data_IF_339219041241
#
_entry.id   IF_339219041241
#
_cell.length_a   1.000
_cell.length_b   1.000
_cell.length_c   1.000
_cell.angle_alpha   90.00
_cell.angle_beta   90.00
_cell.angle_gamma   90.00
#
_symmetry.space_group_name_H-M   'P 1'
#
loop_
_entity.id
_entity.type
_entity.pdbx_description
1 polymer ?
#
# COMPACT_ATOMS: atom_id res chain seq x y z
N UNK A 1 -26.61 12.43 -37.27
CA UNK A 1 -24.98 12.46 -37.27
C UNK A 1 -24.98 12.51 -35.75
N UNK A 2 -25.09 11.31 -34.50
CA UNK A 2 -23.81 10.58 -34.27
C UNK A 2 -23.22 10.67 -33.28
N UNK A 3 -23.71 10.80 -32.02
CA UNK A 3 -22.96 11.12 -30.77
C UNK A 3 -21.37 10.01 -30.36
N UNK A 4 -20.69 11.06 -30.45
CA UNK A 4 -19.04 9.97 -30.23
C UNK A 4 -19.08 9.94 -28.55
N UNK A 5 -19.46 9.02 -27.48
CA UNK A 5 -19.38 8.62 -25.93
C UNK A 5 -18.12 8.33 -26.40
N UNK A 6 -16.87 9.08 -25.97
CA UNK A 6 -15.44 8.18 -25.50
C UNK A 6 -15.88 7.54 -24.24
N UNK A 7 -16.00 5.66 -24.13
CA UNK A 7 -15.76 4.85 -23.88
C UNK A 7 -14.34 4.91 -22.90
N UNK A 8 -14.31 5.39 -21.83
CA UNK A 8 -13.35 5.13 -20.98
C UNK A 8 -13.50 4.20 -20.12
N UNK A 9 -12.76 3.16 -20.67
CA UNK A 9 -12.81 2.00 -20.09
C UNK A 9 -11.75 2.25 -18.84
N UNK A 10 -12.42 1.33 -17.42
CA UNK A 10 -11.31 1.48 -16.67
C UNK A 10 -10.12 0.79 -16.93
N UNK A 11 -8.91 1.48 -17.08
CA UNK A 11 -7.58 0.74 -17.10
C UNK A 11 -7.53 0.00 -15.19
N UNK A 12 -7.66 -1.52 -14.86
CA UNK A 12 -7.62 -2.24 -13.94
C UNK A 12 -5.97 -1.73 -14.07
N UNK A 13 -6.02 -1.16 -12.94
CA UNK A 13 -4.81 -1.08 -12.34
C UNK A 13 -4.30 -1.83 -11.31
N UNK A 14 -3.07 -2.83 -12.64
CA UNK A 14 -3.13 -3.93 -11.74
C UNK A 14 -1.79 -3.54 -11.03
N UNK A 15 -1.43 -3.78 -9.57
CA UNK A 15 -0.29 -3.79 -8.73
C UNK A 15 0.66 -4.96 -9.89
N UNK A 16 1.59 -4.24 -10.52
CA UNK A 16 2.39 -5.37 -11.07
C UNK A 16 2.98 -6.54 -10.42
N UNK A 17 2.52 -7.77 -10.08
CA UNK A 17 3.23 -8.73 -9.00
C UNK A 17 4.44 -9.18 -9.97
N UNK A 18 4.91 -9.54 -8.80
CA UNK A 18 6.34 -10.66 -8.42
C UNK A 18 7.45 -10.53 -9.73
N UNK A 19 8.25 -9.60 -10.06
CA UNK A 19 9.89 -10.03 -10.75
C UNK A 19 9.71 -11.26 -10.32
N UNK A 20 10.17 -11.90 -11.64
CA UNK A 20 10.72 -13.33 -11.64
C UNK A 20 12.56 -13.26 -11.87
N UNK A 21 13.14 -11.72 -11.98
CA UNK A 21 14.18 -11.53 -11.81
C UNK A 21 14.75 -10.29 -11.33
N UNK A 22 15.37 -9.92 -10.74
CA UNK A 22 16.11 -8.89 -10.40
C UNK A 22 16.48 -7.92 -11.73
N UNK A 23 16.85 -8.70 -13.13
CA UNK A 23 17.23 -7.69 -14.27
C UNK A 23 15.70 -6.62 -14.62
N UNK A 24 14.86 -7.80 -14.03
CA UNK A 24 13.40 -7.01 -14.36
C UNK A 24 13.12 -6.25 -13.53
N UNK A 25 13.06 -6.18 -12.45
CA UNK A 25 12.87 -5.22 -11.63
C UNK A 25 13.62 -3.90 -11.98
N UNK A 26 14.76 -4.46 -12.40
CA UNK A 26 16.13 -2.83 -12.16
C UNK A 26 15.47 -2.06 -13.30
N UNK A 27 14.97 -2.87 -14.71
CA UNK A 27 14.42 -2.72 -16.22
C UNK A 27 13.34 -1.94 -15.95
N UNK A 28 12.36 -2.43 -14.98
CA UNK A 28 11.16 -1.77 -14.99
C UNK A 28 11.08 -0.42 -13.90
N UNK A 29 11.70 -0.01 -13.10
CA UNK A 29 12.31 0.97 -12.18
C UNK A 29 13.30 2.27 -13.07
N UNK A 30 13.91 1.48 -14.29
CA UNK A 30 14.45 2.66 -15.06
C UNK A 30 13.81 2.86 -16.43
N UNK A 31 12.62 2.27 -16.94
CA UNK A 31 11.75 2.64 -17.50
C UNK A 31 11.07 3.89 -17.77
N UNK A 32 10.88 4.44 -16.43
CA UNK A 32 10.05 5.47 -16.93
C UNK A 32 11.12 6.91 -16.15
N UNK A 33 11.92 6.95 -15.98
CA UNK A 33 13.47 7.27 -15.30
C UNK A 33 14.28 7.78 -16.73
N UNK A 34 14.41 9.09 -17.55
CA UNK A 34 15.10 9.72 -18.63
C UNK A 34 16.46 9.25 -18.32
N UNK A 35 17.53 8.95 -19.13
CA UNK A 35 18.59 8.72 -19.07
C UNK A 35 19.16 7.75 -18.02
N UNK A 36 18.61 6.86 -17.47
CA UNK A 36 19.08 6.27 -16.37
C UNK A 36 19.17 4.26 -17.35
N UNK A 37 20.12 4.13 -16.66
CA UNK A 37 20.69 2.27 -17.29
C UNK A 37 20.43 1.33 -15.98
N UNK A 38 19.78 0.25 -16.54
CA UNK A 38 19.44 -0.60 -15.37
C UNK A 38 20.55 -1.30 -15.76
N UNK A 39 21.65 -1.75 -16.34
CA UNK A 39 23.20 -2.58 -16.29
C UNK A 39 23.68 -1.13 -16.08
N UNK A 40 24.04 0.05 -15.48
CA UNK A 40 24.37 0.75 -14.22
C UNK A 40 24.28 0.69 -13.14
N UNK A 41 23.02 0.43 -12.71
CA UNK A 41 22.37 0.24 -11.84
C UNK A 41 22.69 -1.54 -10.83
N UNK A 42 22.72 -2.15 -12.04
CA UNK A 42 23.04 -3.69 -11.42
C UNK A 42 24.52 -3.57 -11.11
N UNK A 43 25.05 -2.99 -12.55
CA UNK A 43 27.26 -2.73 -11.88
C UNK A 43 27.28 -2.28 -10.40
N UNK A 44 26.68 -1.05 -10.47
CA UNK A 44 26.67 -0.09 -9.11
C UNK A 44 25.92 -1.34 -8.03
N UNK A 45 25.22 -1.47 -8.14
CA UNK A 45 24.29 -2.84 -6.98
C UNK A 45 25.66 -4.00 -6.47
N UNK A 46 26.26 -4.17 -7.91
CA UNK A 46 27.16 -5.65 -7.67
C UNK A 46 26.51 -6.38 -8.09
N UNK A 47 25.97 -6.52 -8.69
CA UNK A 47 24.59 -7.66 -8.97
C UNK A 47 25.60 -7.91 -10.48
N UNK A 48 26.21 -8.77 -10.86
CA UNK A 48 26.64 -9.62 -11.91
C UNK A 48 25.76 -10.31 -12.42
N UNK A 49 25.28 -10.59 -13.78
CA UNK A 49 24.38 -11.45 -14.55
C UNK A 49 24.63 -12.71 -14.66
N UNK A 50 26.07 -13.50 -13.80
CA UNK A 50 26.66 -14.64 -13.71
C UNK A 50 26.28 -15.47 -12.44
N UNK A 51 24.80 -15.82 -12.61
CA UNK A 51 24.41 -16.71 -11.17
C UNK A 51 22.09 -16.22 -11.50
N UNK A 52 22.21 -17.63 -11.32
CA UNK A 52 20.38 -17.46 -10.76
C UNK A 52 20.02 -16.50 -9.65
N UNK A 53 19.89 -15.50 -10.02
CA UNK A 53 19.19 -14.42 -9.03
C UNK A 53 17.76 -14.18 -9.40
N UNK A 54 17.27 -15.70 -8.49
CA UNK A 54 15.84 -15.45 -8.52
C UNK A 54 15.84 -14.80 -7.09
N UNK A 55 14.32 -14.18 -7.19
CA UNK A 55 14.07 -13.20 -5.93
C UNK A 55 12.95 -14.24 -5.15
N UNK A 56 13.84 -15.24 -4.30
CA UNK A 56 13.06 -16.25 -3.07
C UNK A 56 13.08 -14.73 -2.18
N UNK A 57 11.70 -14.94 -1.67
CA UNK A 57 10.85 -13.94 -0.22
C UNK A 57 12.55 -13.39 1.02
N UNK A 58 13.15 -14.14 0.97
CA UNK A 58 14.10 -13.50 2.14
C UNK A 58 15.25 -13.19 1.47
N UNK A 59 15.30 -12.87 0.17
CA UNK A 59 16.26 -12.54 -0.64
C UNK A 59 15.73 -11.40 -1.33
N UNK A 60 14.59 -11.04 -1.55
CA UNK A 60 14.03 -10.26 -2.43
C UNK A 60 14.01 -8.70 -1.40
N UNK A 61 14.13 -9.06 -0.25
CA UNK A 61 14.54 -6.95 0.50
C UNK A 61 15.56 -7.05 0.55
N UNK A 62 16.41 -7.53 0.24
CA UNK A 62 18.08 -7.48 0.25
C UNK A 62 18.03 -6.55 -1.32
N UNK A 63 17.63 -7.87 -2.11
CA UNK A 63 18.04 -7.49 -3.47
C UNK A 63 16.82 -5.32 -4.01
N UNK A 64 16.10 -5.45 -2.99
CA UNK A 64 15.48 -4.16 -3.38
C UNK A 64 16.31 -2.77 -2.56
N UNK A 65 16.86 -3.24 -1.40
CA UNK A 65 17.88 -2.38 -0.51
C UNK A 65 19.25 -2.17 -1.42
N UNK A 66 20.06 -3.21 -1.52
CA UNK A 66 20.92 -3.10 -2.74
C UNK A 66 20.56 -2.03 -4.07
N UNK A 67 19.40 -2.27 -4.78
CA UNK A 67 19.06 -1.31 -5.62
C UNK A 67 19.17 -0.18 -5.49
N UNK A 68 18.00 0.09 -4.53
CA UNK A 68 17.99 1.55 -3.78
C UNK A 68 19.14 2.11 -3.75
N UNK A 69 20.10 1.16 -2.66
CA UNK A 69 21.40 2.30 -2.34
C UNK A 69 21.93 2.64 -3.39
N UNK A 70 22.25 1.70 -4.53
CA UNK A 70 22.81 2.07 -6.18
C UNK A 70 22.38 2.94 -6.95
N UNK A 71 20.95 3.11 -7.26
CA UNK A 71 20.11 4.12 -7.39
C UNK A 71 20.76 5.78 -6.81
N UNK A 72 20.95 5.95 -5.21
CA UNK A 72 20.86 6.88 -4.75
C UNK A 72 22.31 6.91 -4.69
N UNK A 73 23.67 5.98 -4.89
CA UNK A 73 24.36 6.33 -5.43
C UNK A 73 24.71 7.29 -6.47
N UNK A 74 23.75 6.57 -7.10
CA UNK A 74 23.97 7.09 -8.99
C UNK A 74 23.29 8.38 -9.19
N UNK A 75 22.70 8.42 -8.05
CA UNK A 75 21.63 10.03 -7.92
C UNK A 75 22.71 11.44 -7.85
N UNK A 76 24.00 11.40 -7.43
CA UNK A 76 24.46 12.64 -7.32
C UNK A 76 25.10 12.98 -8.64
N UNK A 77 25.23 11.86 -9.54
CA UNK A 77 25.59 12.39 -10.89
C UNK A 77 24.80 12.47 -11.91
N UNK A 78 23.63 11.71 -11.71
CA UNK A 78 22.37 11.75 -12.72
C UNK A 78 21.02 11.84 -12.09
N UNK A 79 20.69 13.24 -11.64
CA UNK A 79 19.27 13.27 -10.87
C UNK A 79 18.16 12.31 -11.00
N UNK A 80 17.78 11.71 -12.62
CA UNK A 80 17.06 11.03 -12.64
C UNK A 80 16.90 9.67 -11.81
N UNK A 81 18.05 9.17 -10.96
CA UNK A 81 17.70 8.16 -10.45
C UNK A 81 16.86 8.39 -8.87
N UNK A 82 17.10 9.59 -8.65
CA UNK A 82 15.72 9.58 -8.17
C UNK A 82 14.49 9.11 -7.84
N UNK A 83 13.86 9.61 -9.27
CA UNK A 83 12.60 8.85 -9.63
C UNK A 83 13.01 7.38 -9.57
N UNK A 84 13.84 6.38 -10.20
CA UNK A 84 14.44 5.33 -10.18
C UNK A 84 14.37 4.38 -8.93
N UNK A 85 15.06 5.10 -7.86
CA UNK A 85 15.16 4.89 -6.35
C UNK A 85 13.87 5.33 -5.72
N UNK A 86 12.91 6.51 -5.41
CA UNK A 86 11.47 6.10 -5.37
C UNK A 86 10.52 4.95 -5.84
N UNK A 87 10.57 4.55 -7.47
CA UNK A 87 10.12 3.28 -7.67
C UNK A 87 10.48 2.27 -7.80
N UNK A 88 11.42 1.95 -6.99
CA UNK A 88 12.13 0.71 -6.56
C UNK A 88 11.64 0.27 -4.75
N UNK A 89 11.65 1.44 -4.20
CA UNK A 89 11.27 2.13 -2.88
C UNK A 89 9.68 1.53 -2.77
N UNK A 90 9.03 1.97 -4.09
CA UNK A 90 7.34 1.66 -3.75
C UNK A 90 7.59 0.24 -4.05
N UNK A 91 8.08 -0.23 -4.99
CA UNK A 91 8.48 -2.06 -5.39
C UNK A 91 8.12 -2.63 -4.19
N UNK A 92 9.05 -2.21 -3.77
CA UNK A 92 9.64 -2.87 -2.14
C UNK A 92 8.40 -2.84 -1.12
N UNK A 93 8.04 -1.61 -0.89
CA UNK A 93 6.72 -1.29 0.44
C UNK A 93 4.97 -2.64 -0.73
N UNK A 94 4.56 -2.10 -1.97
CA UNK A 94 4.02 -2.92 -2.46
C UNK A 94 4.43 -4.30 -1.68
N UNK A 95 5.18 -4.87 -2.41
CA UNK A 95 5.99 -6.07 -2.05
C UNK A 95 5.57 -6.86 -0.52
N UNK A 96 5.98 -5.82 0.53
CA UNK A 96 5.70 -5.89 2.07
C UNK A 96 4.48 -6.27 1.71
N UNK A 97 3.68 -5.52 1.56
CA UNK A 97 1.81 -5.17 2.08
C UNK A 97 1.34 -6.09 1.79
N UNK A 98 1.50 -6.46 0.45
CA UNK A 98 0.83 -7.68 -0.68
C UNK A 98 0.93 -8.92 0.39
N UNK A 99 2.39 -9.01 0.51
CA UNK A 99 2.66 -10.30 1.76
C UNK A 99 1.84 -10.57 2.77
N UNK A 100 2.03 -9.47 3.59
CA UNK A 100 0.96 -8.99 4.63
C UNK A 100 -0.65 -9.16 4.99
N UNK A 101 -1.18 -9.22 3.44
CA UNK A 101 -2.19 -9.13 3.04
C UNK A 101 -2.82 -10.51 2.72
N UNK A 102 -1.98 -11.28 2.15
CA UNK A 102 -2.16 -12.57 1.76
C UNK A 102 -1.81 -13.77 2.80
N UNK A 103 -1.36 -13.24 3.80
CA UNK A 103 -0.68 -14.49 5.32
C UNK A 103 -2.07 -14.23 6.10
N UNK A 104 -2.71 -14.95 5.65
CA UNK A 104 -4.30 -15.21 6.01
C UNK A 104 -4.21 -17.08 7.01
N UNK A 105 -4.15 -17.40 8.00
CA UNK A 105 -4.19 -18.63 8.40
C UNK A 105 -5.17 -19.59 7.48
N UNK A 106 -5.12 -20.65 7.45
CA UNK A 106 -5.61 -21.55 6.44
C UNK A 106 -6.81 -21.84 6.85
N UNK A 107 -7.84 -21.20 6.33
CA UNK A 107 -9.34 -21.96 6.87
C UNK A 107 -10.39 -21.32 5.39
N UNK A 108 -9.69 -21.30 4.26
CA UNK A 108 -10.49 -20.89 2.90
C UNK A 108 -10.13 -21.42 1.84
N UNK A 109 -9.71 -22.57 1.56
CA UNK A 109 -9.38 -23.30 0.44
C UNK A 109 -10.01 -22.57 -0.89
N UNK A 110 -8.87 -22.22 -1.88
CA UNK A 110 -9.11 -21.58 -3.56
C UNK A 110 -8.91 -19.98 -3.05
N UNK A 111 -8.17 -19.28 -2.41
CA UNK A 111 -6.57 -18.52 -3.30
C UNK A 111 -6.03 -19.03 -3.75
N UNK A 112 -6.14 -19.09 -5.41
CA UNK A 112 -4.99 -18.71 -6.45
C UNK A 112 -4.28 -17.58 -6.10
N UNK A 113 -3.04 -17.78 -6.34
CA UNK A 113 -2.15 -16.55 -6.25
C UNK A 113 -1.96 -15.88 -7.43
N UNK A 114 -3.29 -15.39 -7.54
CA UNK A 114 -3.43 -13.79 -8.27
C UNK A 114 -3.33 -13.07 -7.71
N UNK A 115 -2.53 -12.07 -8.18
CA UNK A 115 -1.93 -10.61 -7.95
C UNK A 115 -3.46 -10.02 -7.33
N UNK A 116 -3.49 -9.20 -6.29
CA UNK A 116 -4.11 -8.29 -6.10
C UNK A 116 -5.08 -7.20 -6.92
N UNK A 117 -6.09 -7.07 -7.20
CA UNK A 117 -5.86 -5.11 -7.46
C UNK A 117 -6.07 -4.25 -6.66
N UNK A 118 -5.19 -3.00 -6.73
CA UNK A 118 -5.05 -2.08 -5.92
C UNK A 118 -5.99 -1.80 -4.66
N UNK A 119 -7.37 -2.00 -5.14
CA UNK A 119 -8.65 -1.93 -4.86
C UNK A 119 -9.12 -2.84 -4.03
N UNK A 120 -8.42 -4.16 -4.05
CA UNK A 120 -8.86 -5.24 -3.76
C UNK A 120 -7.87 -5.36 -2.60
N UNK A 121 -6.65 -5.03 -2.67
CA UNK A 121 -5.47 -4.49 -1.38
C UNK A 121 -6.28 -3.95 -0.90
N UNK A 122 -6.43 -2.36 -0.85
CA UNK A 122 -7.37 -1.65 -0.13
C UNK A 122 -8.33 -2.54 1.02
N UNK A 123 -9.72 -3.09 0.96
CA UNK A 123 -10.30 -4.20 1.02
C UNK A 123 -9.74 -5.00 2.57
N UNK A 124 -8.84 -5.93 1.66
CA UNK A 124 -7.67 -6.15 2.73
C UNK A 124 -7.23 -6.04 3.54
N UNK A 125 -6.78 -4.91 3.58
CA UNK A 125 -5.66 -3.79 4.43
C UNK A 125 -6.85 -3.08 5.13
N UNK A 126 -7.80 -2.98 5.03
CA UNK A 126 -8.89 -2.49 6.42
C UNK A 126 -9.01 -3.49 6.82
N UNK A 127 -9.53 -4.59 6.50
CA UNK A 127 -10.50 -5.95 7.10
C UNK A 127 -8.92 -6.40 8.17
N UNK A 128 -7.91 -6.91 7.53
CA UNK A 128 -7.09 -7.30 8.24
C UNK A 128 -6.45 -6.52 9.19
N UNK A 129 -6.49 -5.01 8.91
CA UNK A 129 -5.74 -3.78 9.90
C UNK A 129 -6.84 -4.10 11.45
N UNK A 130 -8.40 -4.08 11.37
CA UNK A 130 -9.51 -3.87 11.82
C UNK A 130 -8.84 -5.48 12.68
N UNK A 131 -8.68 -6.84 12.02
CA UNK A 131 -8.00 -7.84 12.63
C UNK A 131 -7.14 -7.87 13.55
N UNK A 132 -6.16 -6.84 13.18
CA UNK A 132 -4.56 -7.21 13.88
C UNK A 132 -4.90 -5.94 15.00
N UNK A 133 -5.97 -4.98 15.51
CA UNK A 133 -5.48 -4.45 16.25
C UNK A 133 -5.10 -2.40 16.06
N UNK A 134 -5.29 -2.89 14.66
CA UNK A 134 -4.23 -1.37 14.28
C UNK A 134 -5.37 -0.33 13.58
N UNK A 135 -6.38 -1.08 13.12
CA UNK A 135 -7.25 0.44 12.48
C UNK A 135 -8.42 -0.07 13.12
N UNK A 136 -9.18 1.51 13.38
CA UNK A 136 -10.95 1.95 14.21
C UNK A 136 -11.70 0.59 13.24
N UNK A 137 -12.50 -0.49 14.25
CA UNK A 137 -13.32 -0.70 13.65
C UNK A 137 -14.42 0.07 12.90
N UNK A 138 -15.06 1.32 13.81
CA UNK A 138 -15.68 1.97 13.47
C UNK A 138 -16.15 2.43 11.54
N UNK A 139 -15.43 2.48 11.12
CA UNK A 139 -14.61 2.53 9.68
C UNK A 139 -15.58 1.84 9.04
N UNK A 140 -15.67 0.61 8.62
CA UNK A 140 -16.92 -0.43 8.47
C UNK A 140 -18.01 0.34 8.52
N UNK A 141 -18.49 1.33 8.74
CA UNK A 141 -20.04 2.07 8.53
C UNK A 141 -20.64 2.77 7.12
N UNK A 142 -18.84 2.80 6.65
CA UNK A 142 -19.47 3.32 5.49
C UNK A 142 -18.88 2.21 4.11
N UNK A 143 -19.50 2.80 2.92
CA UNK A 143 -19.31 2.19 1.35
C UNK A 143 -17.67 1.75 1.35
N UNK A 144 -17.22 1.20 1.94
CA UNK A 144 -15.61 0.99 1.35
C UNK A 144 -15.64 0.56 0.35
N UNK A 145 -16.78 -0.29 -0.51
CA UNK A 145 -16.12 -0.97 -2.07
C UNK A 145 -16.79 0.32 -2.82
N UNK A 146 -17.31 1.42 -2.39
CA UNK A 146 -17.56 2.71 -3.31
C UNK A 146 -16.14 3.36 -2.83
N UNK A 147 -15.59 3.56 -1.70
CA UNK A 147 -14.14 4.54 -1.65
C UNK A 147 -13.18 3.97 -2.23
N UNK A 148 -13.17 2.12 -2.38
CA UNK A 148 -11.85 1.58 -3.56
C UNK A 148 -11.50 1.88 -4.43
N UNK A 149 -13.49 2.03 -4.91
CA UNK A 149 -13.11 2.79 -6.48
C UNK A 149 -12.55 4.00 -6.46
N UNK A 150 -12.82 5.16 -5.78
CA UNK A 150 -11.93 6.80 -5.80
C UNK A 150 -10.46 6.50 -5.56
N UNK A 151 -9.88 5.39 -4.93
CA UNK A 151 -8.67 5.51 -4.94
C UNK A 151 -7.64 5.52 -6.17
N UNK A 152 -7.01 6.48 -6.37
CA UNK A 152 -6.04 6.86 -7.73
C UNK A 152 -4.42 6.25 -7.52
N UNK A 153 -4.13 4.87 -7.29
CA UNK A 153 -2.89 4.05 -7.11
C UNK A 153 -1.43 4.78 -7.70
N UNK A 154 -2.03 5.84 -9.54
CA UNK A 154 -0.88 6.17 -9.74
C UNK A 154 -0.56 7.40 -9.00
N UNK A 155 -0.99 7.93 -8.27
CA UNK A 155 -0.36 8.62 -7.04
C UNK A 155 0.79 8.79 -6.33
N UNK A 156 0.89 7.11 -5.94
CA UNK A 156 1.82 6.43 -5.39
C UNK A 156 3.12 6.70 -5.65
N UNK A 157 3.38 6.86 -7.40
CA UNK A 157 4.92 6.96 -8.10
C UNK A 157 4.94 8.87 -8.11
N UNK A 158 4.23 9.11 -7.54
CA UNK A 158 4.36 10.92 -7.62
C UNK A 158 5.45 11.33 -6.05
N UNK A 159 5.29 10.52 -5.35
CA UNK A 159 6.17 10.56 -4.30
C UNK A 159 7.38 10.78 -4.30
N UNK A 160 8.45 11.90 -4.41
CA UNK A 160 9.95 11.37 -4.14
C UNK A 160 10.11 10.32 -3.67
N UNK A 161 11.63 10.05 -3.72
CA UNK A 161 11.99 9.11 -2.26
C UNK A 161 12.14 9.37 -0.98
N UNK A 162 12.51 10.87 -1.04
CA UNK A 162 12.78 11.13 0.60
C UNK A 162 11.21 11.36 1.09
N UNK A 163 10.53 11.86 0.18
CA UNK A 163 8.86 11.99 0.75
C UNK A 163 8.34 10.49 1.12
N UNK A 164 8.53 9.61 -0.12
CA UNK A 164 8.54 7.80 0.19
C UNK A 164 8.98 7.43 1.61
N UNK A 165 10.30 7.43 1.74
CA UNK A 165 11.10 6.77 2.58
C UNK A 165 10.87 7.78 4.46
N UNK A 166 10.70 9.07 4.20
CA UNK A 166 9.94 9.52 5.92
C UNK A 166 8.81 9.17 5.66
N UNK A 167 8.27 8.82 5.09
CA UNK A 167 6.60 8.49 5.42
C UNK A 167 6.73 6.93 5.57
N UNK A 168 7.91 5.79 4.94
CA UNK A 168 7.56 4.50 5.11
C UNK A 168 7.94 4.51 6.47
N UNK A 169 9.12 5.03 7.39
CA UNK A 169 9.35 4.67 8.38
C UNK A 169 9.24 5.77 9.64
N UNK A 170 8.23 6.34 9.08
CA UNK A 170 7.43 7.33 10.43
C UNK A 170 6.23 7.37 10.46
N UNK A 171 5.80 6.87 9.93
CA UNK A 171 3.76 7.28 9.90
C UNK A 171 3.01 5.72 9.22
N UNK A 172 3.41 5.05 8.06
CA UNK A 172 3.12 4.15 7.27
C UNK A 172 2.77 3.46 8.83
N UNK A 173 1.68 2.56 8.31
CA UNK A 173 1.35 1.30 9.99
C UNK A 173 2.25 0.47 9.37
N UNK A 174 2.94 -0.29 10.43
CA UNK A 174 4.03 -1.35 10.48
C UNK A 174 2.78 -2.69 11.39
N UNK A 175 3.35 -3.71 10.36
CA UNK A 175 3.19 -5.20 11.71
C UNK A 175 3.93 -6.18 11.36
N UNK A 176 4.29 -6.35 12.65
CA UNK A 176 5.81 -7.39 12.97
C UNK A 176 6.91 -7.27 12.29
N UNK A 177 6.88 -5.61 12.34
CA UNK A 177 8.63 -4.62 11.75
C UNK A 177 8.35 -4.90 10.49
N UNK A 178 7.47 -5.03 9.16
CA UNK A 178 7.44 -4.99 7.89
C UNK A 178 6.14 -3.78 7.84
N UNK A 179 6.00 -3.06 6.73
CA UNK A 179 5.33 -2.20 6.34
C UNK A 179 3.72 -2.59 6.16
N UNK A 180 2.81 -2.59 6.86
CA UNK A 180 1.45 -2.93 6.41
C UNK A 180 0.59 -1.97 5.55
N UNK A 181 0.68 -0.92 5.14
CA UNK A 181 -0.09 0.15 4.65
C UNK A 181 0.89 0.64 3.37
N UNK A 182 -0.04 1.24 2.65
CA UNK A 182 0.22 1.99 1.09
C UNK A 182 0.32 3.69 0.81
N UNK A 183 0.81 4.33 0.70
CA UNK A 183 0.52 5.77 0.76
C UNK A 183 -0.88 5.80 0.57
N UNK A 184 -1.87 5.63 -0.56
CA UNK A 184 -3.03 5.96 -0.99
C UNK A 184 -3.61 5.18 0.31
N UNK A 185 -3.18 4.05 0.33
CA UNK A 185 -4.52 3.56 1.46
C UNK A 185 -4.13 4.25 3.01
N UNK A 186 -3.22 4.66 3.24
CA UNK A 186 -3.13 5.63 4.58
C UNK A 186 -3.90 7.15 4.72
N UNK A 187 -3.44 8.02 2.89
CA UNK A 187 -4.97 9.26 2.74
C UNK A 187 -6.67 8.65 2.78
N UNK A 188 -6.67 7.74 1.80
CA UNK A 188 -7.83 6.96 2.38
C UNK A 188 -8.74 6.53 3.77
N UNK A 189 -7.97 5.78 4.63
CA UNK A 189 -8.02 5.48 5.81
C UNK A 189 -8.35 6.78 6.72
N UNK A 190 -7.07 7.49 6.77
CA UNK A 190 -7.07 8.95 6.80
C UNK A 190 -8.56 10.23 6.83
N UNK A 191 -8.73 9.88 5.40
CA UNK A 191 -10.00 10.61 4.84
C UNK A 191 -11.22 10.01 5.63
N UNK A 192 -11.23 8.71 5.85
CA UNK A 192 -12.71 8.27 6.61
C UNK A 192 -12.40 9.11 7.95
N UNK A 193 -11.54 8.35 8.77
CA UNK A 193 -11.61 8.76 9.63
C UNK A 193 -11.48 10.70 10.07
N UNK A 194 -11.29 10.89 9.17
CA UNK A 194 -11.93 12.48 9.44
C UNK A 194 -13.25 12.89 9.60
N UNK A 195 -13.75 12.62 8.44
CA UNK A 195 -15.46 12.30 8.17
C UNK A 195 -15.96 12.01 9.05
N UNK A 196 -15.79 10.97 9.66
CA UNK A 196 -16.30 10.09 11.07
C UNK A 196 -16.48 11.08 12.03
N UNK A 197 -15.82 12.19 11.84
CA UNK A 197 -15.48 12.96 13.32
C UNK A 197 -16.29 14.12 13.05
N UNK A 198 -16.83 14.33 12.23
CA UNK A 198 -18.16 15.48 11.31
C UNK A 198 -19.13 14.83 11.07
N UNK A 199 -19.35 13.52 11.12
CA UNK A 199 -20.85 12.62 10.27
C UNK A 199 -21.09 12.87 9.04
N UNK A 200 -19.92 13.12 8.38
CA UNK A 200 -20.03 13.53 6.71
C UNK A 200 -20.19 11.87 5.64
N UNK A 201 -20.70 12.07 5.22
CA UNK A 201 -20.70 11.17 4.17
C UNK A 201 -19.72 10.61 3.34
N UNK A 202 -20.11 9.36 2.04
CA UNK A 202 -18.98 9.17 1.38
C UNK A 202 -18.40 9.92 0.06
N UNK A 203 -19.03 10.74 -0.55
CA UNK A 203 -18.81 12.23 -0.97
C UNK A 203 -17.88 13.07 -0.78
N UNK A 204 -18.08 13.51 1.18
CA UNK A 204 -17.06 14.03 1.26
C UNK A 204 -15.79 13.33 1.19
N UNK A 205 -15.86 11.60 2.38
CA UNK A 205 -14.14 11.03 2.03
C UNK A 205 -13.60 10.95 0.98
N UNK A 206 -14.80 11.32 -0.48
CA UNK A 206 -13.99 11.33 -1.41
C UNK A 206 -12.86 12.23 -1.77
N UNK A 207 -14.03 13.27 -1.37
CA UNK A 207 -13.39 14.81 -1.49
C UNK A 207 -11.49 15.19 -0.93
N UNK A 208 -12.01 14.60 0.67
CA UNK A 208 -10.71 14.52 1.21
C UNK A 208 -9.70 14.32 0.94
N UNK A 209 -10.16 12.63 0.51
CA UNK A 209 -8.57 11.96 -0.32
C UNK A 209 -8.54 12.94 -1.01
N UNK A 210 -8.81 13.38 -2.07
CA UNK A 210 -8.32 14.13 -3.36
C UNK A 210 -7.56 15.12 -2.85
N UNK A 211 -8.00 15.33 -1.54
CA UNK A 211 -6.87 16.65 -0.96
C UNK A 211 -5.67 16.44 -0.52
N UNK A 212 -6.07 15.12 0.34
CA UNK A 212 -4.88 14.51 0.75
C UNK A 212 -3.93 14.10 0.35
N UNK A 213 -4.33 13.07 -1.19
CA UNK A 213 -3.76 12.80 -1.99
C UNK A 213 -3.17 13.41 -3.15
N UNK A 214 -3.51 14.39 -3.50
CA UNK A 214 -2.86 15.50 -4.20
C UNK A 214 -1.54 16.57 -3.68
N UNK A 215 -1.51 16.17 -2.25
CA UNK A 215 -0.81 17.31 -1.90
C UNK A 215 0.35 16.43 -1.35
N UNK A 216 1.73 17.96 -1.14
CA UNK A 216 2.54 17.18 -1.09
C UNK A 216 2.90 17.01 0.74
N UNK A 217 3.26 15.86 0.91
CA UNK A 217 3.02 14.95 1.95
C UNK A 217 3.77 16.04 3.72
N UNK A 218 4.84 16.84 3.28
CA UNK A 218 5.18 18.08 3.94
C UNK A 218 4.53 18.70 4.21
N UNK A 219 3.00 18.76 4.52
CA UNK A 219 2.10 19.68 4.69
C UNK A 219 1.12 19.04 5.52
N UNK A 220 1.22 17.64 5.89
CA UNK A 220 0.08 17.10 6.10
C UNK A 220 1.06 16.78 8.09
N UNK A 221 0.54 17.59 9.25
CA UNK A 221 0.86 17.03 10.08
C UNK A 221 0.78 16.20 10.64
N UNK A 222 1.60 15.06 11.55
CA UNK A 222 1.69 13.79 12.29
C UNK A 222 0.95 13.23 13.01
N UNK A 223 -0.01 14.34 13.53
CA UNK A 223 -1.46 14.36 14.14
C UNK A 223 -2.26 13.24 13.15
N UNK A 224 -2.59 14.13 11.76
CA UNK A 224 -3.28 13.69 10.88
C UNK A 224 -3.02 12.20 10.55
N UNK A 225 -2.34 11.84 10.48
CA UNK A 225 -1.88 10.34 9.69
C UNK A 225 -2.06 9.23 10.86
N UNK A 226 -1.95 9.91 12.25
CA UNK A 226 -2.87 8.55 13.28
C UNK A 226 -4.49 8.90 13.02
N UNK A 227 -4.84 9.54 12.50
CA UNK A 227 -6.53 9.69 12.74
C UNK A 227 -6.34 8.00 11.87
N UNK A 228 -7.68 7.34 12.48
CA UNK A 228 -8.16 5.94 12.24
C UNK A 228 -7.15 4.88 12.62
N UNK A 229 -6.04 5.14 12.85
CA UNK A 229 -5.13 4.05 13.71
C UNK A 229 -5.36 4.07 15.08
N UNK A 230 -5.41 2.43 15.73
CA UNK A 230 -5.72 2.47 17.39
C UNK A 230 -4.52 2.66 18.27
N UNK A 231 -4.31 3.63 19.13
CA UNK A 231 -3.50 4.29 19.86
C UNK A 231 -3.43 3.16 21.09
N UNK A 232 -4.20 2.30 21.59
CA UNK A 232 -4.15 1.33 22.69
C UNK A 232 -4.05 0.02 22.54
N UNK A 233 -3.53 -0.54 22.92
CA UNK A 233 -3.88 -2.34 22.71
C UNK A 233 -4.91 -2.71 22.90
N UNK A 234 -5.94 -3.31 22.13
CA UNK A 234 -6.92 -3.64 22.31
C UNK A 234 -7.15 -5.59 22.05
N UNK A 235 -8.05 -6.19 22.96
CA UNK A 235 -8.12 -7.29 22.41
C UNK A 235 -9.49 -7.37 22.04
N UNK A 236 -9.76 -8.52 20.71
CA UNK A 236 -10.77 -8.73 20.11
C UNK A 236 -11.46 -9.91 20.40
N UNK A 237 -12.68 -9.79 21.21
CA UNK A 237 -13.16 -10.60 21.61
C UNK A 237 -14.41 -11.49 21.06
N UNK A 238 -14.05 -12.29 20.49
CA UNK A 238 -14.37 -13.17 19.21
C UNK A 238 -16.25 -13.69 20.15
N UNK A 239 -17.17 -12.89 20.26
CA UNK A 239 -18.28 -13.75 20.51
C UNK A 239 -19.05 -14.92 20.61
N UNK A 240 -19.04 -15.83 21.50
CA UNK A 240 -19.78 -16.70 21.22
C UNK A 240 -20.51 -17.30 20.87
N UNK A 241 -20.50 -17.87 19.69
CA UNK A 241 -22.35 -17.86 18.79
C UNK A 241 -22.86 -19.18 19.17
N UNK A 242 -23.97 -17.86 20.00
CA UNK A 242 -25.02 -18.95 20.58
C UNK A 242 -25.75 -19.67 19.26
N UNK A 243 -25.68 -20.87 19.45
CA UNK A 243 -26.15 -21.96 18.69
C UNK A 243 -27.21 -21.72 17.92
N UNK A 244 -28.19 -21.25 18.68
CA UNK A 244 -29.86 -20.65 17.68
C UNK A 244 -29.79 -19.22 17.82
N UNK A 245 -31.00 -19.04 16.35
CA UNK A 245 -32.16 -17.89 15.96
C UNK A 245 -30.98 -16.69 14.84
N UNK A 246 -31.11 -16.96 13.30
CA UNK A 246 -30.91 -15.93 12.75
C UNK A 246 -30.74 -14.30 13.33
N UNK A 247 -29.65 -14.31 12.26
CA UNK A 247 -29.52 -13.06 11.08
C UNK A 247 -29.07 -11.98 12.29
N UNK A 248 -28.05 -11.96 13.22
CA UNK A 248 -27.43 -11.03 13.98
C UNK A 248 -25.81 -10.61 13.17
N UNK A 249 -26.17 -9.75 12.69
CA UNK A 249 -24.62 -9.26 12.27
C UNK A 249 -23.64 -9.01 13.04
N UNK A 250 -22.75 -9.69 13.00
CA UNK A 250 -21.57 -10.17 13.79
C UNK A 250 -20.90 -8.99 14.43
N UNK A 251 -21.30 -8.89 15.18
CA UNK A 251 -20.83 -6.68 16.15
C UNK A 251 -19.42 -7.63 17.05
N UNK A 252 -18.24 -7.56 16.10
CA UNK A 252 -16.92 -7.51 17.28
C UNK A 252 -16.75 -6.65 18.46
N UNK A 253 -16.80 -6.48 19.49
CA UNK A 253 -16.25 -6.19 20.56
C UNK A 253 -15.03 -5.68 21.15
N UNK A 254 -14.65 -4.86 21.02
CA UNK A 254 -13.02 -4.81 21.40
C UNK A 254 -13.19 -4.20 22.53
N UNK A 255 -12.01 -4.65 23.70
CA UNK A 255 -11.73 -4.59 25.01
C UNK A 255 -10.61 -4.01 25.18
N UNK A 256 -10.69 -2.52 25.44
CA UNK A 256 -9.31 -1.73 25.65
C UNK A 256 -8.47 -2.72 27.04
N UNK A 257 -7.14 -2.97 26.53
CA UNK A 257 -6.04 -3.71 27.55
C UNK A 257 -5.79 -2.56 28.46
N UNK A 258 -6.04 -3.04 29.83
CA UNK A 258 -5.53 -1.98 30.78
C UNK A 258 -3.87 -2.33 31.00
#
# INVERSE_FOLDING_TARGET
MMSEQASMTPKVHTITSSFATIEQLAELACKNAANTCAKQLLDTAGIHSTGCNILDHRSSQNHYTQLIMAALALRENSPTYDATASHLLLSKLTSEVNHSLTFTPITSTNITSSALSYQQGFLRYISKGIDLGLIQPEIIAYDLQLLAKKIVPNLDSNLTYSELHSLSNQLLMRYQGQCFELPQYAFMRIAIALAMKENKGEARIAEIYRLLSMRSYSRISTKIFREGTISRPYEILHGNTDKNNTTTKKIRHLRLVN
#
